data_IF_383513433662
#
_entry.id   IF_383513433662
#
_cell.length_a   1.000
_cell.length_b   1.000
_cell.length_c   1.000
_cell.angle_alpha   90.00
_cell.angle_beta   90.00
_cell.angle_gamma   90.00
#
_symmetry.space_group_name_H-M   'P 1'
#
loop_
_entity.id
_entity.type
_entity.pdbx_description
1 polymer ?
#
# COMPACT_ATOMS: atom_id res chain seq x y z
N UNK A 1 -16.32 -3.43 13.31
CA UNK A 1 -15.58 -3.76 12.51
C UNK A 1 -14.74 -3.73 12.10
N UNK A 2 -13.37 -4.77 12.00
CA UNK A 2 -11.57 -4.48 12.09
C UNK A 2 -11.45 -4.41 11.45
N UNK A 3 -10.69 -2.97 11.20
CA UNK A 3 -9.92 -2.84 9.70
C UNK A 3 -8.65 -3.29 9.53
N UNK A 4 -7.72 -3.24 8.62
CA UNK A 4 -6.54 -3.50 8.96
C UNK A 4 -5.82 -2.33 7.74
N UNK A 5 -4.22 -2.22 8.25
CA UNK A 5 -3.90 -1.23 6.84
C UNK A 5 -2.95 -2.84 6.45
N UNK A 6 -3.34 -2.41 5.42
CA UNK A 6 -2.76 -3.39 3.96
C UNK A 6 -1.08 -2.47 3.21
N UNK A 7 0.19 -2.91 2.96
CA UNK A 7 1.02 -2.57 1.81
C UNK A 7 0.76 -2.99 0.96
N UNK A 8 0.62 -2.31 -0.30
CA UNK A 8 0.59 -3.23 -1.54
C UNK A 8 1.66 -2.38 -1.95
N UNK A 9 2.30 -3.75 -2.45
CA UNK A 9 3.89 -3.18 -3.78
C UNK A 9 3.12 -3.51 -5.02
N UNK A 10 4.11 -2.72 -5.95
CA UNK A 10 3.69 -2.35 -7.47
C UNK A 10 4.43 -1.94 -8.03
N UNK A 11 3.76 -1.53 -9.87
CA UNK A 11 4.78 -0.53 -10.69
C UNK A 11 3.81 0.22 -10.72
N UNK A 12 3.77 1.53 -11.01
CA UNK A 12 2.46 2.46 -11.46
C UNK A 12 3.46 2.39 -12.99
N UNK A 13 2.42 2.58 -13.51
CA UNK A 13 2.54 2.89 -15.14
C UNK A 13 2.32 4.42 -15.59
N UNK A 14 3.11 4.96 -16.24
CA UNK A 14 2.59 6.51 -16.65
C UNK A 14 2.58 6.77 -17.99
N UNK A 15 1.40 7.56 -18.60
CA UNK A 15 1.11 7.79 -19.74
C UNK A 15 2.10 7.92 -20.80
N UNK A 16 2.95 8.47 -20.35
CA UNK A 16 4.31 8.51 -21.06
C UNK A 16 5.32 7.48 -21.09
N UNK A 17 4.98 6.18 -21.04
CA UNK A 17 6.35 5.24 -20.88
C UNK A 17 7.16 4.62 -19.70
N UNK A 18 6.68 5.64 -18.97
CA UNK A 18 7.31 6.26 -17.69
C UNK A 18 7.04 4.61 -17.00
N UNK A 19 7.67 4.08 -15.39
CA UNK A 19 7.11 3.02 -14.70
C UNK A 19 7.87 3.49 -13.11
N UNK A 20 7.62 2.87 -12.32
CA UNK A 20 8.45 2.94 -10.63
C UNK A 20 7.45 2.01 -10.20
N UNK A 21 8.60 1.78 -9.27
CA UNK A 21 8.09 0.77 -8.09
C UNK A 21 7.77 1.37 -6.85
N UNK A 22 6.61 1.43 -6.07
CA UNK A 22 5.77 1.86 -5.17
C UNK A 22 5.16 1.17 -3.98
N UNK A 23 5.10 1.61 -2.82
CA UNK A 23 4.39 0.88 -1.61
C UNK A 23 3.15 1.63 -1.22
N UNK A 24 2.29 1.44 -1.43
CA UNK A 24 1.10 2.35 -1.13
C UNK A 24 0.24 1.48 0.16
N UNK A 25 -0.29 2.17 0.72
CA UNK A 25 -0.77 1.20 2.29
C UNK A 25 -2.18 2.02 2.16
N UNK A 26 -3.04 0.92 2.33
CA UNK A 26 -4.59 1.32 2.76
C UNK A 26 -5.15 0.31 3.73
N UNK A 27 -5.94 0.92 4.26
CA UNK A 27 -7.04 0.58 5.44
C UNK A 27 -8.48 -0.17 5.47
N UNK A 28 -8.31 -1.67 5.22
CA UNK A 28 -9.79 -2.20 4.75
C UNK A 28 -10.31 -3.06 5.67
N UNK A 29 -11.09 -3.97 5.18
CA UNK A 29 -11.28 -5.00 6.38
C UNK A 29 -10.95 -6.65 6.10
N UNK A 30 -10.61 -6.34 4.73
CA UNK A 30 -9.98 -7.48 4.24
C UNK A 30 -8.78 -6.85 2.84
N UNK A 31 -8.11 -8.03 2.59
CA UNK A 31 -6.90 -7.84 1.22
C UNK A 31 -7.77 -7.28 0.11
N UNK A 32 -8.53 -7.86 0.15
CA UNK A 32 -8.84 -7.55 -1.04
C UNK A 32 -9.61 -6.34 -1.42
N UNK A 33 -10.18 -6.26 -0.58
CA UNK A 33 -11.06 -4.38 -0.22
C UNK A 33 -10.04 -3.63 -0.57
N UNK A 34 -8.68 -3.76 -0.31
CA UNK A 34 -7.37 -3.08 -0.27
C UNK A 34 -6.84 -2.57 -1.26
N UNK A 35 -6.99 -3.67 -1.72
CA UNK A 35 -6.26 -4.12 -3.50
C UNK A 35 -7.07 -3.56 -4.15
N UNK A 36 -8.60 -3.73 -4.26
CA UNK A 36 -9.68 -2.96 -4.77
C UNK A 36 -9.37 -1.68 -4.78
N UNK A 37 -9.36 -1.10 -3.63
CA UNK A 37 -9.12 0.52 -3.29
C UNK A 37 -8.23 0.77 -4.24
N UNK A 38 -7.43 0.49 -3.93
CA UNK A 38 -5.54 0.65 -4.13
C UNK A 38 -5.48 0.79 -5.97
N UNK A 39 -6.16 -0.23 -6.56
CA UNK A 39 -6.83 -0.18 -8.05
C UNK A 39 -7.45 0.99 -8.50
N UNK A 40 -8.55 1.65 -7.57
CA UNK A 40 -9.32 1.91 -8.37
C UNK A 40 -8.96 3.93 -7.92
N UNK A 41 -8.07 3.86 -7.12
CA UNK A 41 -7.46 5.19 -6.83
C UNK A 41 -6.15 5.22 -7.80
N UNK A 42 -5.52 4.02 -8.52
CA UNK A 42 -4.50 4.32 -9.03
C UNK A 42 -4.86 3.50 -10.26
N UNK A 43 -5.01 4.09 -11.39
CA UNK A 43 -5.28 3.00 -12.68
C UNK A 43 -4.00 2.19 -13.47
N UNK A 44 -3.11 2.97 -13.48
CA UNK A 44 -2.03 2.40 -13.82
C UNK A 44 -1.55 1.72 -12.96
N UNK A 45 -1.92 0.91 -11.49
CA UNK A 45 -0.72 0.49 -10.56
C UNK A 45 -1.23 -0.88 -10.96
N UNK A 46 0.02 -1.60 -10.67
CA UNK A 46 -0.01 -2.82 -11.30
C UNK A 46 0.41 -3.54 -10.31
N UNK A 47 -0.86 -4.63 -9.24
CA UNK A 47 0.12 -4.78 -8.22
C UNK A 47 0.79 -6.01 -8.14
N UNK A 48 2.05 -6.26 -7.51
CA UNK A 48 2.68 -7.52 -7.11
C UNK A 48 2.59 -8.55 -5.66
N UNK A 49 2.06 -7.36 -4.80
CA UNK A 49 2.30 -7.92 -3.62
C UNK A 49 1.66 -6.97 -2.48
N UNK A 50 1.50 -8.11 -1.53
CA UNK A 50 0.52 -7.35 -0.48
C UNK A 50 0.44 -8.27 0.69
N UNK A 51 0.47 -6.97 2.13
CA UNK A 51 0.76 -7.51 2.71
C UNK A 51 0.53 -6.73 4.13
N UNK A 52 0.07 -7.52 5.16
CA UNK A 52 -0.43 -6.80 6.24
C UNK A 52 0.93 -5.99 7.03
N UNK A 53 0.81 -4.77 7.21
CA UNK A 53 1.40 -3.96 7.75
C UNK A 53 1.36 -3.74 9.24
N UNK A 54 2.34 -4.15 9.74
CA UNK A 54 2.25 -4.34 11.08
C UNK A 54 3.14 -3.33 12.11
N UNK A 55 3.61 -2.23 11.46
CA UNK A 55 4.41 -1.75 12.37
C UNK A 55 2.98 -0.81 13.41
N UNK A 56 3.93 -0.40 14.26
CA UNK A 56 3.27 0.51 15.24
C UNK A 56 3.11 1.88 15.47
N UNK A 57 2.77 2.62 15.63
CA UNK A 57 2.62 4.15 15.78
C UNK A 57 3.98 4.35 16.61
N UNK A 58 3.72 3.46 17.90
CA UNK A 58 4.72 3.81 19.08
C UNK A 58 6.03 3.28 18.88
N UNK A 59 6.05 2.41 18.08
CA UNK A 59 7.64 2.01 17.36
C UNK A 59 8.17 3.08 16.01
N UNK A 60 7.26 3.40 15.56
CA UNK A 60 7.81 4.22 14.50
C UNK A 60 8.00 5.88 15.37
N UNK A 61 7.59 6.23 16.64
CA UNK A 61 7.93 7.59 17.00
C UNK A 61 8.92 7.24 17.72
N UNK A 62 10.07 6.24 18.08
CA UNK A 62 11.03 5.65 18.55
C UNK A 62 12.37 5.42 17.85
N UNK A 63 11.82 5.64 16.39
CA UNK A 63 12.95 5.41 15.46
C UNK A 63 13.68 6.01 15.20
N UNK A 64 12.98 7.29 14.95
CA UNK A 64 14.30 8.40 14.70
C UNK A 64 14.93 9.03 15.65
N UNK A 65 14.77 8.60 16.78
CA UNK A 65 16.09 9.12 17.61
C UNK A 65 17.30 8.70 17.28
N UNK A 66 17.39 7.95 16.13
CA UNK A 66 19.06 7.99 15.99
C UNK A 66 19.03 8.87 14.73
#
# INVERSE_FOLDING_TARGET
>A
MQKTKFNIYGEMFHSNGYSRFDVLSYIAPTQQEAIANCKRNNPGFHVMSCWVDESKPEVVRMQPLR
#
